data_IF_614058448843
#
_entry.id   IF_614058448843
#
_cell.length_a   1.000
_cell.length_b   1.000
_cell.length_c   1.000
_cell.angle_alpha   90.00
_cell.angle_beta   90.00
_cell.angle_gamma   90.00
#
_symmetry.space_group_name_H-M   'P 1'
#
loop_
_entity.id
_entity.type
_entity.pdbx_description
1 polymer ?
#
# COMPACT_ATOMS: atom_id res chain seq x y z
N UNK A 1 33.82 27.74 -27.00
CA UNK A 1 32.43 26.97 -27.78
C UNK A 1 32.30 25.73 -28.53
N UNK A 2 33.54 25.07 -28.30
CA UNK A 2 33.98 23.83 -29.03
C UNK A 2 34.27 22.75 -28.06
N UNK A 3 33.70 22.99 -26.63
CA UNK A 3 34.35 21.71 -25.36
C UNK A 3 32.85 20.89 -25.59
N UNK A 4 31.77 21.77 -25.33
CA UNK A 4 30.26 21.12 -25.19
C UNK A 4 30.08 20.46 -25.96
N UNK A 5 30.48 20.13 -27.24
CA UNK A 5 29.91 19.43 -28.06
C UNK A 5 30.52 17.79 -27.77
N UNK A 6 31.56 17.57 -27.55
CA UNK A 6 32.30 16.75 -26.90
C UNK A 6 31.47 15.29 -25.22
N UNK A 7 31.49 15.92 -24.64
CA UNK A 7 31.08 15.84 -23.65
C UNK A 7 29.27 15.11 -23.75
N UNK A 8 28.77 15.96 -24.54
CA UNK A 8 27.24 15.43 -24.75
C UNK A 8 27.07 14.54 -25.45
N UNK A 9 28.43 14.53 -26.58
CA UNK A 9 28.33 12.91 -27.53
C UNK A 9 28.76 11.71 -26.29
N UNK A 10 29.77 12.05 -25.38
CA UNK A 10 29.86 10.71 -24.51
C UNK A 10 28.93 10.46 -23.71
N UNK A 11 28.36 11.39 -23.11
CA UNK A 11 27.11 10.87 -22.12
C UNK A 11 26.30 10.37 -23.52
N UNK A 12 25.64 10.34 -24.05
CA UNK A 12 24.57 9.84 -24.62
C UNK A 12 24.80 8.70 -25.32
N UNK A 13 26.37 8.24 -25.65
CA UNK A 13 27.01 7.31 -26.37
C UNK A 13 27.16 6.31 -24.39
N UNK A 14 27.30 6.59 -23.39
CA UNK A 14 27.14 5.90 -22.39
C UNK A 14 25.92 5.36 -21.73
N UNK A 15 24.73 6.44 -22.04
CA UNK A 15 23.25 5.94 -22.33
C UNK A 15 22.93 5.04 -23.04
N UNK A 16 23.47 4.55 -24.36
CA UNK A 16 23.11 3.95 -25.23
C UNK A 16 23.65 2.34 -25.07
N UNK A 17 24.75 2.69 -24.49
CA UNK A 17 25.29 1.36 -23.66
C UNK A 17 24.83 0.58 -22.77
N UNK A 18 24.19 1.25 -21.45
CA UNK A 18 22.99 0.42 -20.73
C UNK A 18 21.39 0.49 -21.37
N UNK A 19 21.37 0.88 -22.43
CA UNK A 19 20.02 0.40 -22.78
C UNK A 19 19.77 -1.46 -23.54
N UNK A 20 21.25 -1.67 -23.71
CA UNK A 20 21.23 -3.31 -23.99
C UNK A 20 21.76 -4.50 -23.29
N UNK A 21 21.16 -4.32 -22.23
CA UNK A 21 21.16 -5.32 -21.31
C UNK A 21 20.07 -6.55 -20.98
N UNK A 22 19.60 -7.38 -21.61
CA UNK A 22 18.84 -8.52 -20.80
C UNK A 22 17.52 -8.83 -21.80
N UNK A 23 17.70 -9.60 -23.26
CA UNK A 23 16.42 -10.25 -23.46
C UNK A 23 15.73 -11.19 -22.28
N UNK A 24 14.67 -10.72 -21.96
CA UNK A 24 13.63 -11.78 -22.21
C UNK A 24 11.97 -10.98 -22.45
N UNK A 25 11.39 -11.89 -23.30
CA UNK A 25 10.22 -10.75 -23.81
C UNK A 25 9.12 -10.65 -23.51
N UNK A 26 9.19 -9.41 -22.70
CA UNK A 26 8.39 -8.59 -21.78
C UNK A 26 7.25 -8.10 -23.28
N UNK A 27 6.16 -8.77 -22.99
CA UNK A 27 4.74 -8.50 -23.68
C UNK A 27 4.66 -8.75 -24.71
N UNK A 28 4.21 -10.10 -25.36
CA UNK A 28 3.72 -10.83 -26.46
C UNK A 28 2.50 -11.26 -25.41
N UNK A 29 1.09 -10.99 -25.05
CA UNK A 29 0.62 -11.90 -24.09
C UNK A 29 0.30 -13.36 -25.39
N UNK A 30 0.05 -14.55 -24.57
CA UNK A 30 0.15 -15.69 -25.45
C UNK A 30 -1.04 -15.66 -25.82
N UNK A 31 -1.31 -15.94 -26.70
CA UNK A 31 -2.45 -16.31 -27.40
C UNK A 31 -3.25 -17.38 -27.48
N UNK A 32 -3.12 -17.96 -26.43
CA UNK A 32 -3.27 -19.53 -25.99
C UNK A 32 -4.49 -19.61 -24.36
N UNK A 33 -5.26 -19.76 -24.82
CA UNK A 33 -6.28 -19.08 -24.01
C UNK A 33 -7.25 -17.91 -23.08
N UNK A 34 -7.86 -17.22 -23.35
CA UNK A 34 -8.31 -16.12 -22.66
C UNK A 34 -9.14 -16.44 -21.59
N UNK A 35 -8.99 -18.13 -21.44
CA UNK A 35 -9.97 -18.14 -20.02
C UNK A 35 -9.27 -18.74 -18.81
N UNK A 36 -8.27 -18.64 -18.63
CA UNK A 36 -7.19 -18.92 -17.66
C UNK A 36 -6.21 -17.67 -17.30
N UNK A 37 -7.14 -16.40 -16.59
CA UNK A 37 -6.57 -14.97 -16.09
C UNK A 37 -7.05 -15.57 -14.49
N UNK A 38 -7.23 -16.48 -13.98
CA UNK A 38 -7.00 -17.04 -12.54
C UNK A 38 -6.54 -18.17 -12.38
N UNK A 39 -5.38 -17.41 -11.61
CA UNK A 39 -4.62 -18.31 -10.97
C UNK A 39 -2.88 -19.14 -11.63
N UNK A 40 -2.30 -18.62 -12.01
CA UNK A 40 -0.96 -19.22 -11.56
C UNK A 40 0.02 -18.16 -10.87
N UNK A 41 0.07 -18.53 -9.38
CA UNK A 41 1.09 -17.35 -9.08
C UNK A 41 2.16 -18.69 -8.64
N UNK A 42 3.21 -18.44 -8.96
CA UNK A 42 4.74 -18.50 -8.93
C UNK A 42 5.72 -18.81 -9.85
N UNK A 43 6.25 -17.81 -10.40
CA UNK A 43 7.78 -17.56 -10.83
C UNK A 43 8.37 -16.77 -9.74
N UNK A 44 9.32 -17.35 -8.98
CA UNK A 44 10.37 -16.61 -8.06
C UNK A 44 11.75 -16.49 -8.96
N UNK A 45 11.81 -15.38 -9.94
CA UNK A 45 12.19 -14.72 -11.06
C UNK A 45 12.27 -13.54 -11.21
N UNK A 46 12.66 -12.44 -10.75
CA UNK A 46 12.95 -11.21 -10.51
C UNK A 46 12.96 -10.15 -11.41
N UNK A 47 11.54 -10.23 -11.81
CA UNK A 47 11.09 -9.12 -12.84
C UNK A 47 10.23 -8.11 -11.90
N UNK A 48 10.94 -7.12 -11.02
CA UNK A 48 10.26 -5.90 -10.65
C UNK A 48 9.48 -4.94 -11.46
N UNK A 49 8.76 -5.51 -12.60
CA UNK A 49 7.97 -4.47 -12.72
C UNK A 49 6.78 -3.85 -11.73
N UNK A 50 6.95 -2.69 -11.87
CA UNK A 50 6.26 -1.89 -11.02
C UNK A 50 4.79 -1.44 -11.68
N UNK A 51 3.67 -1.63 -11.72
CA UNK A 51 2.95 -0.80 -12.29
C UNK A 51 2.62 0.52 -12.10
N UNK A 52 3.11 1.60 -13.13
CA UNK A 52 2.54 2.80 -12.76
C UNK A 52 1.58 3.13 -13.16
N UNK A 53 0.79 3.02 -13.65
CA UNK A 53 -0.26 3.06 -14.33
C UNK A 53 -1.30 2.50 -15.24
N UNK A 54 -2.55 2.23 -15.23
CA UNK A 54 -3.28 1.75 -15.68
C UNK A 54 -4.18 2.86 -16.75
N UNK A 55 -4.24 3.10 -17.62
CA UNK A 55 -5.04 3.99 -18.88
C UNK A 55 -5.51 2.90 -19.80
N UNK A 56 -7.23 3.55 -20.01
CA UNK A 56 -7.61 2.98 -21.13
C UNK A 56 -7.64 4.21 -22.43
N UNK A 57 -7.36 3.73 -23.31
CA UNK A 57 -6.63 4.47 -24.33
C UNK A 57 -7.88 4.44 -25.24
N UNK A 58 -8.26 5.66 -26.10
CA UNK A 58 -9.53 5.85 -27.06
C UNK A 58 -8.46 6.46 -28.20
N UNK A 59 -9.05 5.57 -29.42
CA UNK A 59 -8.40 6.68 -30.62
C UNK A 59 -9.57 6.44 -31.62
N UNK A 60 -9.95 7.68 -31.70
CA UNK A 60 -10.64 8.34 -32.75
C UNK A 60 -9.98 8.69 -34.00
N UNK A 61 -10.93 7.51 -34.63
CA UNK A 61 -10.09 7.23 -36.07
C UNK A 61 -10.44 8.36 -37.46
N UNK A 62 -11.38 9.51 -36.81
CA UNK A 62 -11.84 10.12 -37.99
C UNK A 62 -11.29 11.50 -37.80
N UNK A 63 -10.72 12.24 -36.51
CA UNK A 63 -9.90 12.95 -35.86
C UNK A 63 -8.87 12.75 -35.97
N UNK A 64 -8.25 11.47 -35.98
CA UNK A 64 -6.72 10.86 -35.51
C UNK A 64 -6.35 11.17 -34.33
N UNK A 65 -7.39 11.25 -33.37
CA UNK A 65 -6.80 12.12 -31.59
C UNK A 65 -6.91 10.57 -30.94
N UNK A 66 -5.50 10.64 -29.98
CA UNK A 66 -5.59 9.42 -29.27
C UNK A 66 -5.52 10.16 -27.89
N UNK A 67 -6.62 9.62 -26.78
CA UNK A 67 -6.68 10.42 -25.20
C UNK A 67 -6.12 8.99 -24.60
N UNK A 68 -5.82 9.01 -23.51
CA UNK A 68 -5.94 8.10 -22.85
C UNK A 68 -6.05 8.80 -21.35
N UNK A 69 -7.38 7.87 -21.00
CA UNK A 69 -8.14 8.31 -19.98
C UNK A 69 -7.45 7.24 -18.40
N UNK A 70 -6.82 8.05 -17.51
CA UNK A 70 -6.06 6.92 -16.31
C UNK A 70 -7.19 6.52 -15.54
N UNK A 71 -7.32 5.08 -15.21
CA UNK A 71 -7.87 4.21 -14.71
C UNK A 71 -7.30 3.81 -13.28
N UNK A 72 -5.79 3.98 -13.27
CA UNK A 72 -5.18 3.56 -12.24
C UNK A 72 -3.89 4.07 -12.15
N UNK A 73 -3.53 5.02 -11.21
CA UNK A 73 -2.39 5.46 -11.06
C UNK A 73 -1.11 4.57 -10.27
N UNK A 74 -0.06 4.58 -10.33
CA UNK A 74 0.82 4.65 -9.52
C UNK A 74 0.45 4.78 -7.50
N UNK A 75 -0.31 3.46 -7.26
CA UNK A 75 -0.98 3.67 -5.93
C UNK A 75 0.20 2.58 -5.03
N UNK A 76 1.11 4.11 -4.05
CA UNK A 76 1.34 3.60 -3.16
C UNK A 76 0.87 3.83 -1.72
N UNK A 77 0.86 2.46 -0.44
CA UNK A 77 0.59 2.96 0.75
C UNK A 77 1.67 3.71 1.41
N UNK A 78 1.18 4.79 2.20
CA UNK A 78 1.81 5.49 3.26
C UNK A 78 1.28 5.35 4.50
N UNK A 79 2.39 5.33 5.75
CA UNK A 79 2.24 5.55 6.50
C UNK A 79 2.17 7.03 7.06
N UNK A 80 0.62 7.76 7.17
CA UNK A 80 0.65 9.03 7.28
C UNK A 80 0.52 9.47 8.75
N UNK A 81 1.03 8.53 9.97
CA UNK A 81 0.97 8.52 10.95
C UNK A 81 1.38 9.84 11.85
N UNK A 82 2.50 9.88 11.05
CA UNK A 82 3.44 11.50 11.20
C UNK A 82 3.17 12.25 11.31
N UNK A 83 2.37 12.20 9.95
CA UNK A 83 1.29 13.65 9.68
C UNK A 83 0.50 13.57 10.59
N UNK A 84 -0.95 13.03 10.94
CA UNK A 84 -1.99 12.70 11.27
C UNK A 84 -1.57 12.76 13.09
N UNK A 85 -0.76 12.90 13.81
CA UNK A 85 -0.17 12.97 14.65
C UNK A 85 0.16 13.94 14.94
N UNK A 86 0.44 14.58 14.35
CA UNK A 86 1.36 16.18 14.51
C UNK A 86 0.63 17.32 15.23
N UNK A 87 1.48 18.46 15.51
CA UNK A 87 0.08 19.48 16.34
C UNK A 87 0.52 20.60 14.80
N UNK A 88 -1.06 20.82 14.30
CA UNK A 88 -2.00 20.64 15.15
C UNK A 88 -2.49 18.86 15.08
N UNK A 89 -3.61 18.25 15.46
CA UNK A 89 -3.51 16.64 15.90
C UNK A 89 -4.35 16.75 14.59
N UNK A 90 -4.47 16.03 13.87
CA UNK A 90 -5.20 15.54 12.50
C UNK A 90 -6.34 14.29 13.46
N UNK A 91 -5.84 14.03 14.01
CA UNK A 91 -6.98 12.37 14.42
C UNK A 91 -8.01 12.87 15.83
N UNK A 92 -9.17 12.76 15.13
CA UNK A 92 -9.92 12.58 16.74
C UNK A 92 -10.74 11.65 16.86
N UNK A 93 -10.60 11.42 18.14
CA UNK A 93 -11.45 10.30 18.78
C UNK A 93 -12.78 10.93 19.37
N UNK A 94 -13.72 10.58 19.48
CA UNK A 94 -15.00 10.55 20.35
C UNK A 94 -15.77 9.37 20.69
N UNK A 95 -15.67 8.46 21.97
CA UNK A 95 -16.66 7.57 22.61
C UNK A 95 -17.63 8.30 22.61
N UNK A 96 -18.53 7.26 21.98
CA UNK A 96 -20.15 7.47 21.94
C UNK A 96 -20.75 6.99 23.32
N UNK A 97 -19.92 5.41 23.18
CA UNK A 97 -20.81 4.54 24.76
C UNK A 97 -20.02 3.63 24.85
N UNK A 98 -20.03 3.19 25.66
CA UNK A 98 -19.68 2.02 26.49
C UNK A 98 -20.64 1.55 26.75
N UNK A 99 -20.91 -0.30 26.56
CA UNK A 99 -21.55 -0.95 26.78
C UNK A 99 -20.53 -2.29 27.32
N UNK A 100 -20.47 -2.25 28.84
CA UNK A 100 -19.73 -4.04 29.01
C UNK A 100 -20.58 -4.70 29.41
N UNK A 101 -20.06 -5.79 28.68
CA UNK A 101 -20.90 -6.93 28.98
C UNK A 101 -20.13 -8.41 29.49
N UNK A 102 -20.68 -9.37 29.71
CA UNK A 102 -20.16 -10.43 31.21
C UNK A 102 -18.80 -10.82 30.97
N UNK A 103 -18.35 -10.82 29.56
CA UNK A 103 -16.90 -11.14 28.80
C UNK A 103 -16.45 -10.03 27.57
N UNK A 104 -17.31 -8.86 27.45
CA UNK A 104 -16.94 -8.52 26.33
C UNK A 104 -16.90 -6.94 26.40
N UNK A 105 -16.48 -5.93 26.04
CA UNK A 105 -16.87 -4.43 26.02
C UNK A 105 -16.75 -4.21 24.44
N UNK A 106 -18.36 -3.67 24.26
CA UNK A 106 -18.63 -2.88 23.64
C UNK A 106 -18.35 -1.56 23.02
N UNK A 107 -17.47 -0.91 22.45
CA UNK A 107 -17.17 0.68 22.40
C UNK A 107 -17.37 1.19 21.00
N UNK A 108 -18.35 2.33 21.43
CA UNK A 108 -18.74 3.17 20.17
C UNK A 108 -18.27 4.60 20.08
N UNK A 109 -16.93 4.21 18.83
CA UNK A 109 -15.97 5.64 18.55
C UNK A 109 -16.42 6.24 17.38
N UNK A 110 -16.70 7.53 16.90
CA UNK A 110 -16.73 8.86 16.26
C UNK A 110 -14.77 8.89 15.84
N UNK A 111 -14.70 8.36 15.06
CA UNK A 111 -12.55 8.56 14.38
C UNK A 111 -13.29 9.85 13.55
N UNK A 112 -12.30 10.85 13.69
CA UNK A 112 -12.52 12.09 12.59
C UNK A 112 -11.26 11.93 12.45
N UNK A 113 -11.03 12.40 11.10
CA UNK A 113 -9.93 12.60 10.61
C UNK A 113 -9.60 14.11 9.70
N UNK A 114 -8.41 15.02 10.05
CA UNK A 114 -8.53 16.03 8.90
C UNK A 114 -7.55 16.39 8.41
N UNK A 115 -7.57 16.72 6.63
CA UNK A 115 -6.32 16.98 6.14
C UNK A 115 -5.32 17.41 6.62
N UNK A 116 -4.15 16.55 6.63
CA UNK A 116 -2.94 17.49 7.63
C UNK A 116 -2.03 18.57 7.51
N UNK A 117 -2.41 18.43 5.09
CA UNK A 117 -1.70 19.48 4.69
C UNK A 117 -3.17 20.53 3.91
N UNK A 118 -3.04 21.83 5.06
CA UNK A 118 -3.60 23.07 4.53
C UNK A 118 -4.09 23.55 3.25
N UNK A 119 -4.83 23.64 2.11
CA UNK A 119 -4.77 24.28 0.71
C UNK A 119 -4.16 23.25 -0.26
N UNK A 120 -4.12 21.88 0.49
CA UNK A 120 -3.16 21.05 -0.80
C UNK A 120 -4.17 19.85 -0.76
N UNK A 121 -5.78 20.11 -1.71
CA UNK A 121 -6.61 19.12 -1.57
C UNK A 121 -5.82 17.84 -2.77
N UNK A 122 -4.49 18.21 -3.36
CA UNK A 122 -4.47 16.85 -3.99
C UNK A 122 -3.79 15.85 -3.46
N UNK A 123 -3.48 16.08 -2.30
CA UNK A 123 -2.98 14.95 -1.13
C UNK A 123 -4.20 14.62 -0.26
N UNK A 124 -5.45 14.28 -0.82
CA UNK A 124 -6.05 13.58 -0.23
C UNK A 124 -5.96 12.04 -0.65
N UNK A 125 -5.96 11.55 0.62
CA UNK A 125 -5.96 9.72 0.66
C UNK A 125 -7.21 9.75 0.38
N UNK A 126 -7.91 8.85 -1.01
CA UNK A 126 -8.66 8.28 -1.07
C UNK A 126 -8.47 7.03 -0.68
N UNK A 127 -9.23 6.22 0.16
CA UNK A 127 -8.83 4.83 1.14
C UNK A 127 -7.99 5.27 2.47
N UNK A 128 -8.39 5.79 3.26
CA UNK A 128 -8.00 5.67 4.83
C UNK A 128 -8.51 4.24 5.26
N UNK A 129 -7.36 3.81 6.19
CA UNK A 129 -7.69 2.19 6.36
C UNK A 129 -7.22 2.41 8.00
N UNK A 130 -8.43 2.05 9.17
CA UNK A 130 -7.88 1.92 10.21
C UNK A 130 -7.17 0.23 10.52
N UNK A 131 -5.80 0.02 10.84
CA UNK A 131 -4.99 -1.20 10.91
C UNK A 131 -5.33 -1.77 12.87
N UNK A 132 -5.93 -2.20 12.61
CA UNK A 132 -5.64 -3.03 14.28
C UNK A 132 -4.92 -4.32 14.23
N UNK A 133 -3.63 -4.19 15.46
CA UNK A 133 -2.58 -4.57 15.40
C UNK A 133 -2.78 -5.67 16.27
N UNK A 134 -2.58 -6.53 17.26
CA UNK A 134 -2.09 -7.08 18.02
C UNK A 134 -0.95 -8.76 18.34
N UNK A 135 -1.01 -8.93 19.07
CA UNK A 135 0.34 -10.14 19.22
C UNK A 135 0.57 -11.00 18.56
N UNK A 136 -0.91 -11.70 17.96
CA UNK A 136 -0.59 -12.75 17.61
C UNK A 136 -0.17 -14.05 18.03
N UNK A 137 -0.77 -15.28 17.50
CA UNK A 137 -0.02 -16.79 18.34
C UNK A 137 -0.27 -18.00 16.96
N UNK A 138 -0.66 -17.16 15.16
CA UNK A 138 0.02 -18.51 14.69
C UNK A 138 1.09 -18.04 13.39
N UNK A 139 1.73 -18.68 13.32
CA UNK A 139 2.99 -18.22 12.22
C UNK A 139 2.36 -18.55 10.31
N UNK A 140 2.90 -17.71 9.36
CA UNK A 140 2.94 -17.90 8.20
C UNK A 140 3.13 -19.55 7.56
N UNK A 141 2.81 -20.28 7.05
CA UNK A 141 2.87 -21.53 6.49
C UNK A 141 4.48 -21.20 5.89
N UNK A 142 4.81 -20.28 4.95
CA UNK A 142 5.98 -19.88 4.24
C UNK A 142 6.67 -19.37 5.14
N UNK A 143 6.87 -18.37 6.19
CA UNK A 143 7.53 -17.14 7.10
C UNK A 143 7.42 -17.67 8.26
N UNK A 144 8.08 -18.14 9.33
CA UNK A 144 7.53 -18.58 10.59
C UNK A 144 8.06 -17.01 11.74
N UNK A 145 8.44 -16.04 11.13
CA UNK A 145 8.43 -14.96 11.38
C UNK A 145 7.60 -13.99 11.25
N UNK A 146 6.85 -14.05 10.36
CA UNK A 146 5.45 -13.65 10.50
C UNK A 146 4.33 -14.18 11.25
N UNK A 147 4.23 -14.00 12.49
CA UNK A 147 2.79 -13.72 13.10
C UNK A 147 1.04 -13.00 13.00
N UNK A 148 0.56 -13.94 12.87
CA UNK A 148 -1.08 -13.68 12.53
C UNK A 148 -1.50 -13.88 13.81
N UNK A 149 -3.43 -13.09 13.85
CA UNK A 149 -3.58 -13.67 14.90
C UNK A 149 -4.69 -14.94 14.58
N UNK A 150 -4.93 -15.89 15.68
CA UNK A 150 -5.60 -16.94 15.49
C UNK A 150 -7.12 -17.12 16.19
N UNK A 151 -8.08 -17.14 15.58
CA UNK A 151 -8.91 -16.91 15.75
C UNK A 151 -9.77 -18.06 16.98
N UNK A 152 -10.23 -17.37 17.96
CA UNK A 152 -10.72 -17.77 19.71
C UNK A 152 -9.52 -17.72 20.61
N UNK A 153 -8.07 -17.37 19.98
CA UNK A 153 -6.71 -17.40 20.95
C UNK A 153 -6.34 -15.77 21.27
N UNK A 154 -6.62 -15.19 19.74
CA UNK A 154 -5.64 -13.90 19.73
C UNK A 154 -7.48 -12.76 19.67
N UNK A 155 -6.87 -11.33 19.88
CA UNK A 155 -7.52 -10.46 19.49
C UNK A 155 -7.88 -10.11 18.15
N UNK A 156 -9.25 -10.86 17.76
CA UNK A 156 -9.33 -10.35 16.41
C UNK A 156 -10.65 -9.89 15.76
N UNK A 157 -9.98 -8.85 14.49
CA UNK A 157 -11.31 -7.71 14.16
C UNK A 157 -12.25 -8.91 13.54
N UNK A 158 -13.32 -8.49 13.35
CA UNK A 158 -14.54 -9.37 13.14
C UNK A 158 -15.29 -7.82 12.16
N UNK A 159 -15.96 -8.85 10.59
CA UNK A 159 -16.42 -8.06 10.21
C UNK A 159 -17.81 -7.65 11.04
N UNK A 160 -18.41 -6.02 10.69
CA UNK A 160 -19.79 -5.52 11.16
C UNK A 160 -20.80 -7.04 11.26
N UNK A 161 -21.36 -6.84 11.88
CA UNK A 161 -22.09 -8.10 11.81
C UNK A 161 -23.97 -7.86 11.03
N UNK A 162 -23.99 -6.64 10.97
CA UNK A 162 -25.03 -6.19 10.43
C UNK A 162 -24.80 -6.15 8.62
N UNK A 163 -23.83 -5.39 8.30
CA UNK A 163 -23.22 -5.35 7.07
C UNK A 163 -22.24 -6.28 6.55
N UNK A 164 -21.40 -6.83 7.23
CA UNK A 164 -19.92 -7.83 6.68
C UNK A 164 -18.97 -6.90 6.37
N UNK A 165 -19.24 -5.68 6.60
CA UNK A 165 -17.81 -4.83 6.16
C UNK A 165 -16.73 -4.47 7.42
N UNK A 166 -15.45 -4.13 7.08
CA UNK A 166 -14.72 -4.29 7.96
C UNK A 166 -14.27 -5.20 8.74
N UNK A 167 -14.00 -6.53 7.66
CA UNK A 167 -13.20 -7.41 8.26
C UNK A 167 -12.01 -7.48 8.08
N UNK A 168 -10.81 -8.44 8.50
CA UNK A 168 -9.85 -8.17 8.21
C UNK A 168 -9.27 -8.57 6.58
N UNK A 169 -8.51 -7.68 5.79
CA UNK A 169 -8.56 -7.36 4.45
C UNK A 169 -6.67 -7.67 4.32
N UNK A 170 -6.08 -8.32 5.37
CA UNK A 170 -4.54 -8.30 4.29
C UNK A 170 -3.85 -7.28 4.10
N UNK A 171 -4.09 -5.91 4.25
CA UNK A 171 -3.24 -4.92 4.28
C UNK A 171 -2.37 -4.45 4.99
N UNK A 172 -3.04 -5.14 5.81
CA UNK A 172 -2.20 -4.54 7.68
C UNK A 172 -0.31 -5.22 7.48
N UNK A 173 0.01 -6.23 6.74
CA UNK A 173 0.85 -6.76 6.44
C UNK A 173 2.22 -5.38 6.08
N UNK A 174 1.52 -3.83 5.53
CA UNK A 174 2.26 -2.97 5.14
C UNK A 174 3.10 -2.25 6.06
N UNK A 175 2.31 -2.37 7.49
CA UNK A 175 3.27 -1.87 8.65
C UNK A 175 3.40 -2.48 9.82
N UNK A 176 3.76 -3.99 9.50
CA UNK A 176 4.44 -4.77 10.27
C UNK A 176 5.32 -4.28 10.65
N UNK A 177 5.76 -4.02 12.49
CA UNK A 177 7.41 -3.94 12.50
C UNK A 177 8.18 -4.45 12.68
N UNK A 178 8.05 -6.31 11.96
CA UNK A 178 9.32 -6.77 11.64
C UNK A 178 9.98 -6.06 10.44
N UNK A 179 8.65 -5.86 10.00
CA UNK A 179 9.39 -5.73 8.28
C UNK A 179 9.12 -4.53 7.50
N UNK A 180 8.97 -3.54 8.62
CA UNK A 180 8.64 -1.71 8.43
C UNK A 180 9.77 -0.88 9.24
N UNK A 181 10.51 -1.63 10.28
CA UNK A 181 11.26 -0.95 11.09
C UNK A 181 13.03 -1.02 10.67
N UNK A 182 13.06 -1.48 9.58
CA UNK A 182 14.58 -1.58 9.23
C UNK A 182 15.25 -0.03 8.97
N UNK A 183 14.66 1.18 9.17
CA UNK A 183 15.20 2.64 8.83
C UNK A 183 14.26 3.00 7.28
N UNK A 184 14.89 4.07 6.92
CA UNK A 184 14.90 4.41 5.83
C UNK A 184 13.50 5.59 5.53
N UNK A 185 12.67 5.80 4.88
CA UNK A 185 11.63 6.90 4.60
C UNK A 185 10.33 6.50 5.54
N UNK A 186 10.71 7.56 6.58
CA UNK A 186 9.12 7.68 7.85
C UNK A 186 7.74 7.49 7.19
N UNK A 187 8.04 7.71 5.94
CA UNK A 187 6.48 7.48 5.18
C UNK A 187 6.43 5.86 4.83
N UNK A 188 6.91 5.07 4.69
CA UNK A 188 7.60 3.61 4.58
C UNK A 188 7.20 2.73 5.26
N UNK A 189 7.84 3.40 7.52
CA UNK A 189 8.15 2.69 8.04
C UNK A 189 6.83 2.23 9.32
N UNK A 190 7.30 1.48 10.43
CA UNK A 190 6.16 1.40 11.19
C UNK A 190 6.12 2.92 12.25
N UNK A 191 5.61 3.46 13.23
CA UNK A 191 5.57 4.04 13.93
C UNK A 191 4.49 3.71 14.92
N UNK A 192 5.40 3.32 16.48
CA UNK A 192 4.57 2.96 17.13
C UNK A 192 3.56 4.15 18.03
N UNK A 193 2.68 3.28 18.17
CA UNK A 193 1.60 4.58 19.22
C UNK A 193 2.09 5.12 20.24
N UNK A 194 1.61 6.31 20.93
CA UNK A 194 1.80 6.67 22.13
C UNK A 194 0.97 6.09 23.17
N UNK A 195 0.13 5.57 22.97
CA UNK A 195 -0.77 4.47 23.79
C UNK A 195 -0.42 2.95 23.86
N UNK A 196 0.90 2.49 22.73
CA UNK A 196 0.38 0.85 22.15
C UNK A 196 1.32 0.48 23.48
N UNK A 197 1.37 -0.52 23.54
CA UNK A 197 1.85 -1.99 24.62
C UNK A 197 3.65 -1.91 24.44
N UNK A 198 4.03 -1.16 25.45
CA UNK A 198 5.60 -1.14 25.70
C UNK A 198 6.30 -2.70 25.35
N UNK A 199 6.99 -2.86 24.25
CA UNK A 199 7.75 -3.87 23.80
C UNK A 199 6.96 -4.79 23.22
N UNK A 200 6.39 -3.77 22.34
CA UNK A 200 5.27 -4.58 21.36
C UNK A 200 6.29 -5.51 20.11
N UNK A 201 6.23 -7.10 19.79
CA UNK A 201 7.33 -6.86 18.73
C UNK A 201 6.60 -7.82 17.68
#
# INVERSE_FOLDING_TARGET
MREITFSSIVIMTLLLMISCSGGSDAIAPSTENPDSITGLMSQSGKSRTFLWGYYDVFIDIGSGMVEAVENRGAMFTANVVNFINSNPAGLGFKINSTQPGSNWVDVDIDVSITHPFPGMPHYNGYDVRGVFMGDGSKALQYNSDLIYSSFGTDQFMFADPSDGNGAPDGYTRWFNKPEFSMGGMLLFQYTQGSFATQGFN
#
